data_IF_737978159549
#
_entry.id   IF_737978159549
#
_cell.length_a   1.000
_cell.length_b   1.000
_cell.length_c   1.000
_cell.angle_alpha   90.00
_cell.angle_beta   90.00
_cell.angle_gamma   90.00
#
_symmetry.space_group_name_H-M   'P 1'
#
loop_
_entity.id
_entity.type
_entity.pdbx_description
1 polymer ?
#
# COMPACT_ATOMS: atom_id res chain seq x y z
N UNK A 1 -8.99 23.62 -44.08
CA UNK A 1 -8.37 22.42 -42.96
C UNK A 1 -8.90 22.13 -42.15
N UNK A 2 -9.70 20.72 -42.10
CA UNK A 2 -10.56 20.40 -41.34
C UNK A 2 -9.51 19.36 -39.90
N UNK A 3 -9.76 20.06 -39.16
CA UNK A 3 -9.03 19.59 -38.09
C UNK A 3 -9.54 17.98 -37.78
N UNK A 4 -9.44 17.02 -37.65
CA UNK A 4 -9.92 16.16 -37.48
C UNK A 4 -9.90 15.59 -35.96
N UNK A 5 -10.59 15.78 -35.26
CA UNK A 5 -10.38 15.84 -33.78
C UNK A 5 -10.64 13.88 -33.57
N UNK A 6 -9.31 13.26 -33.31
CA UNK A 6 -9.35 11.95 -33.28
C UNK A 6 -10.16 11.98 -31.64
N UNK A 7 -10.66 10.97 -31.51
CA UNK A 7 -11.92 10.80 -30.01
C UNK A 7 -11.00 9.20 -30.01
N UNK A 8 -10.34 9.67 -28.88
CA UNK A 8 -9.77 8.37 -28.70
C UNK A 8 -10.59 7.42 -27.92
N UNK A 9 -11.05 6.29 -28.12
CA UNK A 9 -11.95 5.48 -27.92
C UNK A 9 -11.50 5.00 -26.63
N UNK A 10 -12.21 5.22 -25.89
CA UNK A 10 -11.89 4.91 -24.11
C UNK A 10 -12.09 3.68 -24.41
N UNK A 11 -10.76 2.85 -23.58
CA UNK A 11 -11.06 1.14 -24.13
C UNK A 11 -12.63 0.89 -22.68
N UNK A 12 -13.04 0.12 -23.28
CA UNK A 12 -14.03 -0.20 -22.52
C UNK A 12 -13.56 -1.22 -21.07
N UNK A 13 -14.13 -0.76 -19.74
CA UNK A 13 -13.65 -1.99 -18.67
C UNK A 13 -14.65 -3.42 -19.12
N UNK A 14 -13.28 -4.27 -18.61
CA UNK A 14 -14.11 -5.96 -18.74
C UNK A 14 -14.36 -6.68 -17.69
N UNK A 15 -15.73 -6.92 -17.24
CA UNK A 15 -15.79 -7.22 -15.99
C UNK A 15 -15.92 -9.01 -15.79
N UNK A 16 -14.74 -9.92 -17.43
CA UNK A 16 -14.95 -11.39 -17.41
C UNK A 16 -13.59 -11.58 -16.82
N UNK A 17 -12.79 -10.59 -16.50
CA UNK A 17 -11.34 -11.01 -15.86
C UNK A 17 -11.25 -10.53 -14.12
N UNK A 18 -10.98 -11.33 -13.31
CA UNK A 18 -11.23 -11.56 -11.76
C UNK A 18 -9.34 -12.45 -11.50
N UNK A 19 -9.30 -11.69 -10.19
CA UNK A 19 -8.14 -12.18 -9.33
C UNK A 19 -8.94 -13.11 -8.41
N UNK A 20 -10.26 -12.40 -8.17
CA UNK A 20 -11.12 -13.22 -6.78
C UNK A 20 -11.64 -14.44 -7.27
N UNK A 21 -11.52 -15.75 -6.39
CA UNK A 21 -12.19 -16.10 -6.45
C UNK A 21 -13.29 -16.81 -6.06
N UNK A 22 -13.99 -17.37 -5.83
CA UNK A 22 -15.41 -17.66 -4.84
C UNK A 22 -15.12 -17.74 -3.04
N UNK A 23 -13.80 -18.94 -3.00
CA UNK A 23 -13.55 -18.49 -2.04
C UNK A 23 -12.67 -17.20 -1.58
N UNK A 24 -12.00 -16.87 -2.09
CA UNK A 24 -11.47 -15.62 -1.85
C UNK A 24 -12.89 -14.36 -1.15
N UNK A 25 -13.44 -14.44 -1.93
CA UNK A 25 -14.83 -13.47 -1.30
C UNK A 25 -15.50 -14.00 0.18
N UNK A 26 -15.85 -15.17 0.41
CA UNK A 26 -15.45 -16.04 1.78
C UNK A 26 -15.08 -15.99 2.82
N UNK A 27 -13.64 -16.29 2.28
CA UNK A 27 -12.25 -15.86 3.31
C UNK A 27 -12.04 -14.24 3.68
N UNK A 28 -12.72 -13.51 2.98
CA UNK A 28 -12.23 -12.61 2.95
C UNK A 28 -13.96 -11.73 3.91
N UNK A 29 -15.12 -12.07 3.97
CA UNK A 29 -15.97 -11.66 4.92
C UNK A 29 -15.87 -12.20 5.95
N UNK A 30 -15.35 -13.49 5.83
CA UNK A 30 -15.23 -14.38 7.23
C UNK A 30 -13.96 -13.86 8.13
N UNK A 31 -13.36 -13.22 7.21
CA UNK A 31 -11.68 -12.28 8.16
C UNK A 31 -11.08 -13.45 8.17
N UNK A 32 -10.99 -14.10 7.32
CA UNK A 32 -9.45 -15.38 7.19
C UNK A 32 -8.80 -15.35 5.73
N UNK A 33 -9.22 -14.45 5.19
CA UNK A 33 -8.52 -13.98 4.41
C UNK A 33 -6.69 -13.58 4.47
N UNK A 34 -5.58 -14.13 4.29
CA UNK A 34 -4.55 -13.52 5.06
C UNK A 34 -3.57 -12.71 3.80
N UNK A 35 -3.90 -12.39 2.26
CA UNK A 35 -3.35 -12.37 1.17
C UNK A 35 -4.09 -11.53 0.31
N UNK A 36 -4.79 -10.62 0.85
CA UNK A 36 -5.46 -9.91 -0.14
C UNK A 36 -4.39 -9.28 -1.00
N UNK A 37 -3.46 -8.26 -0.73
CA UNK A 37 -2.56 -7.85 -1.53
C UNK A 37 -1.78 -8.64 -2.76
N UNK A 38 -2.23 -9.71 -2.94
CA UNK A 38 -2.27 -10.61 -4.11
C UNK A 38 -3.60 -10.90 -5.12
N UNK A 39 -4.69 -10.07 -4.72
CA UNK A 39 -5.90 -9.98 -4.99
C UNK A 39 -6.57 -8.88 -5.62
N UNK A 40 -6.82 -7.71 -4.15
CA UNK A 40 -7.15 -6.73 -4.50
C UNK A 40 -6.15 -5.77 -4.74
N UNK A 41 -6.25 -4.33 -4.94
CA UNK A 41 -5.64 -3.21 -5.31
C UNK A 41 -5.37 -3.07 -6.87
N UNK A 42 -4.27 -2.80 -7.50
CA UNK A 42 -4.00 -2.66 -9.01
C UNK A 42 -3.06 -4.30 -9.60
N UNK A 43 -3.52 -4.86 -10.87
CA UNK A 43 -2.11 -5.98 -11.08
C UNK A 43 -2.57 -5.86 -12.26
N UNK A 44 -1.60 -6.17 -12.40
CA UNK A 44 -1.07 -6.10 -14.07
C UNK A 44 -1.28 -7.71 -14.43
N UNK A 45 -2.46 -7.57 -15.43
CA UNK A 45 -2.44 -9.15 -16.16
C UNK A 45 -2.31 -8.86 -17.98
N UNK A 46 -2.25 -10.05 -18.63
CA UNK A 46 -2.67 -10.31 -19.42
C UNK A 46 -3.86 -11.54 -19.87
N UNK A 47 -5.02 -10.89 -20.46
CA UNK A 47 -6.37 -11.90 -20.82
C UNK A 47 -6.79 -11.53 -22.06
N UNK A 48 -6.40 -13.17 -22.47
CA UNK A 48 -6.90 -13.05 -24.23
C UNK A 48 -5.81 -12.15 -25.19
N UNK A 49 -4.53 -12.16 -24.74
CA UNK A 49 -3.81 -11.83 -25.48
C UNK A 49 -3.72 -9.75 -25.21
N UNK A 50 -4.53 -9.54 -24.55
CA UNK A 50 -4.29 -8.43 -23.80
C UNK A 50 -3.92 -7.91 -22.77
N UNK A 51 -3.14 -6.81 -22.52
CA UNK A 51 -2.45 -6.55 -21.27
C UNK A 51 -3.27 -5.26 -20.67
N UNK A 52 -3.08 -5.34 -19.35
CA UNK A 52 -3.92 -4.08 -18.99
C UNK A 52 -3.86 -4.56 -16.89
N UNK A 53 -4.82 -3.80 -16.25
CA UNK A 53 -4.78 -3.78 -14.71
C UNK A 53 -6.25 -4.09 -14.58
N UNK A 54 -6.30 -5.48 -13.68
CA UNK A 54 -7.14 -5.28 -12.72
C UNK A 54 -6.80 -4.60 -11.59
N UNK A 55 -8.19 -3.32 -11.43
CA UNK A 55 -8.48 -2.88 -10.35
C UNK A 55 -9.81 -3.83 -9.03
N UNK A 56 -9.20 -3.97 -8.50
CA UNK A 56 -10.36 -4.13 -7.17
C UNK A 56 -10.04 -3.37 -5.96
N UNK A 57 -11.15 -2.91 -5.09
CA UNK A 57 -11.39 -2.29 -4.10
C UNK A 57 -12.77 -2.82 -2.89
N UNK A 58 -12.57 -2.62 -1.73
CA UNK A 58 -14.10 -2.77 -1.07
C UNK A 58 -14.30 -1.51 -0.48
N UNK A 59 -15.83 -1.41 -1.05
CA UNK A 59 -16.71 -0.45 -0.34
C UNK A 59 -18.26 -0.77 -0.85
N UNK A 60 -18.80 -1.47 0.37
CA UNK A 60 -19.95 -2.04 0.13
C UNK A 60 -21.39 -1.38 0.46
N UNK A 61 -20.77 0.10 0.54
CA UNK A 61 -21.90 0.90 0.95
C UNK A 61 -21.91 2.15 -0.63
N UNK A 62 -20.58 1.71 -0.83
CA UNK A 62 -20.74 2.24 -2.85
C UNK A 62 -22.02 2.07 -3.48
N UNK A 63 -22.63 3.49 -4.03
CA UNK A 63 -23.78 2.98 -5.42
C UNK A 63 -22.82 2.83 -6.55
N UNK A 64 -22.06 3.47 -6.45
CA UNK A 64 -20.98 3.23 -7.89
C UNK A 64 -19.45 3.60 -7.37
N UNK A 65 -18.92 2.90 -7.88
CA UNK A 65 -17.18 2.89 -7.77
C UNK A 65 -16.65 3.29 -9.58
N UNK A 66 -15.43 4.29 -9.47
CA UNK A 66 -14.72 4.19 -11.28
C UNK A 66 -13.31 4.44 -10.49
N UNK A 67 -12.47 4.16 -12.02
CA UNK A 67 -11.05 4.86 -11.54
C UNK A 67 -10.46 5.59 -12.35
N UNK A 68 -10.12 6.69 -11.92
CA UNK A 68 -9.38 7.67 -12.46
C UNK A 68 -8.28 7.57 -11.98
N UNK A 69 -7.60 8.58 -13.14
CA UNK A 69 -6.51 7.90 -13.16
C UNK A 69 -5.30 8.91 -14.46
N UNK A 70 -4.14 9.21 -14.29
CA UNK A 70 -3.21 9.77 -15.69
C UNK A 70 -3.93 8.88 -17.39
N UNK A 71 -4.23 8.07 -17.48
CA UNK A 71 -4.87 6.98 -18.55
C UNK A 71 -6.49 7.52 -18.91
N UNK A 72 -6.68 8.15 -18.21
CA UNK A 72 -8.47 8.70 -18.76
C UNK A 72 -8.43 10.08 -18.48
N UNK A 73 -7.53 11.14 -18.03
CA UNK A 73 -7.53 12.99 -17.74
C UNK A 73 -7.81 12.88 -16.70
N UNK A 74 -7.97 11.59 -15.39
CA UNK A 74 -9.42 12.20 -14.24
C UNK A 74 -10.32 11.92 -13.99
N UNK A 75 -10.88 11.26 -15.53
CA UNK A 75 -12.54 11.17 -15.47
C UNK A 75 -12.99 10.41 -14.54
N UNK A 76 -13.85 10.69 -13.76
CA UNK A 76 -14.28 10.09 -12.64
C UNK A 76 -15.80 9.44 -13.17
N UNK A 77 -15.95 9.51 -14.43
CA UNK A 77 -16.95 8.26 -14.86
C UNK A 77 -17.06 7.53 -15.84
N UNK A 78 -15.94 7.41 -16.11
CA UNK A 78 -15.72 6.65 -17.89
C UNK A 78 -14.78 5.09 -17.75
N UNK A 79 -14.71 4.45 -16.48
CA UNK A 79 -14.09 3.49 -16.15
C UNK A 79 -14.98 2.51 -15.04
N UNK A 80 -16.53 2.74 -15.07
CA UNK A 80 -17.14 2.09 -13.60
C UNK A 80 -16.47 0.51 -13.50
N UNK A 81 -16.18 0.27 -12.49
CA UNK A 81 -16.07 -0.86 -11.73
C UNK A 81 -17.84 -1.42 -11.54
N UNK A 82 -17.57 -2.82 -11.12
CA UNK A 82 -18.88 -3.91 -10.91
C UNK A 82 -18.28 -4.09 -9.40
N UNK A 83 -19.68 -4.50 -9.00
CA UNK A 83 -19.73 -5.31 -7.76
C UNK A 83 -19.82 -6.20 -7.55
N UNK A 84 -18.98 -7.46 -7.27
CA UNK A 84 -18.96 -8.74 -7.02
C UNK A 84 -19.73 -9.40 -5.56
N UNK A 85 -21.44 -9.65 -6.24
CA UNK A 85 -22.24 -10.07 -5.95
C UNK A 85 -22.65 -9.25 -4.83
N UNK A 86 -22.45 -10.00 -3.39
CA UNK A 86 -22.46 -9.80 -2.13
C UNK A 86 -21.43 -9.17 -1.19
N UNK A 87 -20.28 -9.26 -1.70
CA UNK A 87 -19.23 -9.01 -1.09
C UNK A 87 -18.99 -7.84 -0.41
N UNK A 88 -19.38 -6.48 -0.97
CA UNK A 88 -18.95 -5.63 -1.18
C UNK A 88 -17.88 -5.20 -1.98
N UNK A 89 -17.08 -6.37 -2.89
CA UNK A 89 -16.05 -5.50 -3.57
C UNK A 89 -16.65 -5.25 -4.84
N UNK A 90 -15.72 -4.42 -5.64
CA UNK A 90 -15.63 -4.18 -6.56
C UNK A 90 -14.46 -4.03 -7.71
N UNK A 91 -14.63 -4.91 -8.63
CA UNK A 91 -14.21 -4.81 -9.38
C UNK A 91 -14.11 -5.08 -11.04
N UNK A 92 -12.81 -4.81 -11.71
CA UNK A 92 -12.99 -4.64 -13.47
C UNK A 92 -11.58 -4.34 -13.73
N UNK A 93 -11.34 -5.10 -15.35
CA UNK A 93 -10.08 -5.04 -15.51
C UNK A 93 -9.50 -4.32 -16.93
N UNK A 94 -9.11 -3.40 -17.12
CA UNK A 94 -9.09 -1.68 -18.01
C UNK A 94 -8.19 -2.57 -18.72
N UNK A 95 -8.25 -2.51 -20.19
CA UNK A 95 -7.03 -2.68 -21.11
C UNK A 95 -6.33 -1.59 -21.29
N UNK A 96 -5.11 -1.85 -21.81
CA UNK A 96 -4.03 -0.81 -22.40
C UNK A 96 -3.55 0.02 -20.87
N UNK A 97 -4.10 -0.22 -19.37
CA UNK A 97 -3.03 0.35 -18.23
C UNK A 97 -2.16 -0.26 -17.98
N UNK A 98 -1.02 0.48 -17.62
CA UNK A 98 0.15 -0.25 -17.30
C UNK A 98 1.24 0.23 -16.27
N UNK A 99 1.81 -0.47 -15.72
CA UNK A 99 3.29 -0.07 -15.20
C UNK A 99 3.62 1.40 -15.28
N UNK A 100 2.91 2.15 -13.89
CA UNK A 100 3.77 3.52 -13.29
C UNK A 100 2.43 4.55 -13.63
N UNK A 101 1.12 3.70 -14.00
CA UNK A 101 0.08 4.76 -14.63
C UNK A 101 -0.28 5.17 -12.66
N UNK A 102 -0.97 6.36 -12.70
CA UNK A 102 -1.30 7.18 -11.37
C UNK A 102 -2.84 6.71 -11.32
N UNK A 103 -3.45 5.91 -10.20
CA UNK A 103 -5.10 6.04 -10.05
C UNK A 103 -5.86 6.25 -8.70
N UNK A 104 -7.08 6.39 -8.85
CA UNK A 104 -7.69 6.50 -7.76
C UNK A 104 -9.22 5.80 -7.64
N UNK A 105 -9.85 5.63 -6.69
CA UNK A 105 -10.68 4.90 -6.82
C UNK A 105 -11.82 6.29 -6.42
N UNK A 106 -12.98 6.56 -7.21
CA UNK A 106 -14.08 7.62 -6.88
C UNK A 106 -15.03 7.04 -6.86
N UNK A 107 -15.85 7.50 -5.41
CA UNK A 107 -16.50 6.55 -4.90
C UNK A 107 -18.06 7.25 -4.33
N UNK A 108 -19.17 6.39 -4.51
CA UNK A 108 -20.13 7.84 -5.35
C UNK A 108 -21.39 7.09 -4.09
N UNK A 109 -21.24 7.45 -2.87
CA UNK A 109 -21.68 6.43 -1.40
C UNK A 109 -23.23 6.58 -1.60
N UNK A 110 -24.12 5.58 -1.38
CA UNK A 110 -25.38 5.26 -0.42
C UNK A 110 -25.66 6.45 0.18
N UNK A 111 -24.84 6.83 1.08
CA UNK A 111 -24.71 8.07 2.17
C UNK A 111 -25.30 9.26 1.22
N UNK A 112 -26.20 9.76 1.76
CA UNK A 112 -26.72 11.51 1.28
C UNK A 112 -25.91 11.62 -0.02
N UNK A 113 -25.45 11.28 -1.10
CA UNK A 113 -24.80 11.02 -2.32
C UNK A 113 -23.58 11.51 -2.34
N UNK A 114 -22.97 11.70 -0.86
CA UNK A 114 -21.52 11.53 -0.59
C UNK A 114 -20.49 11.36 -1.90
N UNK A 115 -19.64 12.12 -2.72
CA UNK A 115 -18.96 11.49 -3.45
C UNK A 115 -17.44 11.74 -2.53
N UNK A 116 -16.66 10.82 -3.23
CA UNK A 116 -14.99 10.79 -2.35
C UNK A 116 -14.32 10.19 -3.55
N UNK A 117 -12.89 10.82 -3.76
CA UNK A 117 -11.74 10.21 -4.03
C UNK A 117 -10.60 9.33 -3.08
N UNK A 118 -10.44 8.45 -3.09
CA UNK A 118 -9.60 7.44 -2.30
C UNK A 118 -8.50 6.96 -3.09
N UNK A 119 -7.15 6.72 -2.50
CA UNK A 119 -6.05 5.98 -2.65
C UNK A 119 -6.58 4.89 -2.82
N UNK A 120 -6.20 4.01 -3.19
CA UNK A 120 -5.75 2.75 -2.90
C UNK A 120 -5.44 1.95 -1.87
N UNK A 121 -6.53 1.39 -0.87
CA UNK A 121 -6.12 0.93 0.09
C UNK A 121 -4.87 -0.06 0.50
N UNK A 122 -5.23 -1.10 -0.79
CA UNK A 122 -3.56 -2.05 -1.30
C UNK A 122 -3.02 -1.60 -1.98
N UNK A 123 -2.94 -0.88 -2.08
CA UNK A 123 -1.40 0.11 -3.35
C UNK A 123 -0.29 -0.69 -2.54
N UNK A 124 0.50 -1.25 -3.71
CA UNK A 124 1.96 -1.42 -3.87
C UNK A 124 2.96 -0.01 -3.85
N UNK A 125 2.52 1.07 -4.24
CA UNK A 125 3.29 1.48 -4.82
C UNK A 125 2.29 3.21 -4.61
N UNK A 126 2.95 4.47 -4.37
CA UNK A 126 2.18 5.54 -4.76
C UNK A 126 2.69 6.62 -4.92
N UNK A 127 2.35 7.99 -5.24
CA UNK A 127 3.13 8.97 -5.43
C UNK A 127 3.91 9.31 -3.70
N UNK A 128 4.87 9.91 -4.30
CA UNK A 128 5.64 10.63 -3.09
C UNK A 128 4.87 11.77 -2.64
N UNK A 129 4.11 12.05 -1.28
CA UNK A 129 3.42 13.22 -0.55
C UNK A 129 4.55 14.53 -0.98
N UNK A 130 3.73 15.63 -1.25
CA UNK A 130 1.89 16.11 -0.86
C UNK A 130 1.32 15.28 -1.95
N UNK A 131 1.60 14.68 -3.03
CA UNK A 131 0.47 13.95 -4.02
C UNK A 131 0.37 12.59 -3.39
N UNK A 132 -1.30 12.19 -3.50
CA UNK A 132 -1.63 11.33 -2.90
C UNK A 132 -2.68 10.58 -3.82
N UNK A 133 -2.20 10.08 -4.97
CA UNK A 133 -2.41 9.12 -6.28
C UNK A 133 -1.84 7.68 -5.65
N UNK A 134 -2.03 6.27 -5.81
CA UNK A 134 -1.75 5.01 -6.06
C UNK A 134 -1.02 4.98 -7.14
N UNK A 135 -0.03 4.04 -7.06
CA UNK A 135 1.05 3.53 -8.68
C UNK A 135 0.86 2.25 -9.09
N UNK A 136 0.12 2.19 -10.17
CA UNK A 136 -0.38 0.95 -10.56
C UNK A 136 1.79 -0.07 -10.65
N UNK A 137 2.14 -0.62 -10.14
CA UNK A 137 2.77 -1.20 -9.83
C UNK A 137 3.21 -3.06 -9.66
N UNK A 138 4.63 -3.73 -9.46
CA UNK A 138 4.61 -4.46 -9.89
C UNK A 138 5.43 -5.03 -8.29
N UNK A 139 5.76 -6.21 -8.19
CA UNK A 139 7.11 -6.09 -6.78
C UNK A 139 7.87 -7.28 -7.73
N UNK A 140 8.10 -7.55 -8.78
CA UNK A 140 9.06 -8.27 -9.78
C UNK A 140 10.61 -7.97 -8.98
N UNK A 141 11.21 -8.74 -7.78
CA UNK A 141 12.81 -8.46 -7.54
C UNK A 141 13.26 -9.81 -7.27
N UNK A 142 14.72 -10.03 -7.60
CA UNK A 142 15.43 -10.97 -7.48
C UNK A 142 15.92 -10.68 -6.35
N UNK A 143 15.89 -12.20 -4.94
CA UNK A 143 16.37 -11.55 -3.74
C UNK A 143 18.00 -12.14 -4.05
N UNK A 144 18.95 -11.66 -3.13
CA UNK A 144 20.41 -12.02 -3.03
C UNK A 144 20.75 -12.91 -1.57
N UNK A 145 19.84 -12.89 -1.01
CA UNK A 145 19.56 -13.53 0.73
C UNK A 145 19.76 -14.93 0.90
N UNK A 146 19.54 -15.65 0.08
CA UNK A 146 19.76 -17.31 0.28
C UNK A 146 20.56 -17.62 1.56
N UNK A 147 21.52 -17.23 1.68
CA UNK A 147 23.05 -17.48 2.92
C UNK A 147 22.35 -17.17 4.20
N UNK A 148 21.53 -15.85 3.88
CA UNK A 148 20.83 -15.24 5.53
C UNK A 148 19.62 -16.02 5.93
N UNK A 149 18.78 -16.36 5.34
CA UNK A 149 17.36 -16.68 5.25
C UNK A 149 17.96 -18.05 5.68
N UNK A 150 19.36 -19.20 5.41
CA UNK A 150 19.60 -20.13 5.99
C UNK A 150 20.14 -19.97 7.14
N UNK A 151 20.72 -18.96 7.60
CA UNK A 151 20.87 -18.62 9.37
C UNK A 151 20.00 -18.36 9.78
N UNK A 152 19.15 -17.36 9.59
CA UNK A 152 18.25 -16.93 10.14
C UNK A 152 17.68 -17.46 11.31
N UNK A 153 17.12 -18.72 11.30
CA UNK A 153 16.79 -19.46 12.47
C UNK A 153 17.52 -19.92 13.65
N UNK A 154 19.01 -19.80 13.63
CA UNK A 154 20.03 -20.05 14.64
C UNK A 154 20.47 -18.73 14.78
N UNK A 155 20.71 -17.54 14.15
CA UNK A 155 20.35 -16.50 14.82
C UNK A 155 19.66 -15.71 15.11
N UNK A 156 18.39 -16.16 15.32
CA UNK A 156 17.08 -15.40 16.03
C UNK A 156 16.79 -16.38 17.05
N UNK A 157 17.70 -16.96 17.59
CA UNK A 157 17.22 -18.08 18.70
C UNK A 157 16.94 -17.39 20.07
N UNK A 158 16.04 -17.87 20.77
CA UNK A 158 16.30 -17.19 22.21
C UNK A 158 17.39 -17.27 22.82
N UNK A 159 18.45 -18.03 22.56
CA UNK A 159 19.92 -18.10 23.03
C UNK A 159 20.43 -17.08 22.15
N UNK A 160 20.47 -16.97 21.34
CA UNK A 160 21.20 -15.87 20.24
C UNK A 160 21.51 -14.73 21.16
N UNK A 161 22.60 -14.15 21.24
CA UNK A 161 22.45 -12.54 21.25
C UNK A 161 21.60 -11.55 20.56
N UNK A 162 21.34 -10.55 20.82
CA UNK A 162 20.47 -9.48 20.03
C UNK A 162 20.98 -8.16 20.66
N UNK A 163 21.27 -7.38 20.02
CA UNK A 163 21.52 -6.02 19.63
C UNK A 163 20.84 -4.87 18.34
N UNK A 164 20.15 -4.46 18.76
CA UNK A 164 18.71 -3.16 18.24
C UNK A 164 19.29 -2.40 17.69
N UNK A 165 19.48 -2.09 16.50
CA UNK A 165 19.64 0.07 16.15
C UNK A 165 18.31 0.25 15.63
N UNK A 166 17.60 1.28 16.70
CA UNK A 166 16.69 1.78 15.49
C UNK A 166 16.84 2.86 14.95
N UNK A 167 16.60 3.37 14.32
CA UNK A 167 16.14 4.39 12.81
C UNK A 167 15.12 4.63 11.84
N UNK A 168 14.82 6.35 11.83
CA UNK A 168 14.58 6.89 11.22
C UNK A 168 15.33 7.17 9.87
N UNK A 169 14.44 6.48 8.96
CA UNK A 169 15.67 6.52 7.42
C UNK A 169 15.54 7.96 7.22
N UNK A 170 14.60 8.96 7.05
CA UNK A 170 14.45 9.52 6.82
C UNK A 170 15.40 11.17 7.66
N UNK A 171 15.88 10.70 8.96
CA UNK A 171 16.64 11.82 9.82
C UNK A 171 17.95 11.50 9.72
N UNK A 172 18.30 9.98 9.73
CA UNK A 172 19.29 9.35 10.24
C UNK A 172 20.47 9.66 9.33
N UNK A 173 20.44 10.22 8.07
CA UNK A 173 21.94 10.77 6.80
C UNK A 173 21.02 11.85 5.88
N UNK A 174 21.89 12.89 5.96
CA UNK A 174 21.14 13.88 5.05
C UNK A 174 22.49 14.31 3.83
N UNK A 175 21.98 14.89 2.93
CA UNK A 175 22.99 15.30 1.94
C UNK A 175 22.88 17.25 1.80
N UNK A 176 24.20 17.51 2.67
CA UNK A 176 23.59 19.16 2.58
C UNK A 176 23.68 19.63 1.34
N UNK A 177 24.59 19.52 0.29
CA UNK A 177 24.97 19.53 -0.84
C UNK A 177 23.78 19.52 -1.83
N UNK A 178 22.79 18.82 -1.54
CA UNK A 178 21.81 18.50 -2.38
C UNK A 178 20.46 19.28 -1.84
N UNK A 179 20.19 20.58 -0.95
CA UNK A 179 18.98 20.86 -0.33
C UNK A 179 18.96 20.19 0.78
N UNK A 180 19.76 19.49 1.74
CA UNK A 180 19.78 18.78 2.61
C UNK A 180 18.21 17.61 2.45
N UNK A 181 18.36 16.90 1.33
CA UNK A 181 17.50 15.94 1.19
C UNK A 181 18.00 14.82 1.97
N UNK A 182 16.80 14.07 1.91
CA UNK A 182 17.46 12.47 2.67
C UNK A 182 17.94 11.87 1.67
N UNK A 183 19.02 10.61 2.32
CA UNK A 183 19.03 9.90 1.27
C UNK A 183 17.91 8.82 0.70
N UNK A 184 18.08 8.16 -0.29
CA UNK A 184 17.26 7.30 -0.91
C UNK A 184 17.51 5.73 -0.51
N UNK A 185 17.03 4.81 -0.34
CA UNK A 185 16.89 3.55 0.24
C UNK A 185 18.27 2.99 -0.35
N UNK A 186 18.61 2.60 -1.35
CA UNK A 186 20.39 2.56 -2.33
C UNK A 186 21.53 3.18 -1.62
N UNK A 187 21.43 4.43 -1.66
CA UNK A 187 22.07 5.44 -0.63
C UNK A 187 22.76 5.05 0.91
N UNK A 188 21.21 4.86 1.13
CA UNK A 188 21.25 4.21 3.02
C UNK A 188 21.70 2.77 3.17
N UNK A 189 21.61 1.99 2.10
CA UNK A 189 21.54 0.65 2.74
C UNK A 189 23.51 0.45 2.69
N UNK A 190 24.00 0.71 1.63
CA UNK A 190 26.23 0.47 2.35
C UNK A 190 26.04 1.24 3.56
N UNK A 191 25.49 2.38 3.70
CA UNK A 191 25.70 3.19 5.12
C UNK A 191 25.40 2.71 6.34
N UNK A 192 24.53 2.71 6.09
CA UNK A 192 23.41 1.97 7.54
C UNK A 192 24.70 0.30 8.01
N UNK A 193 24.59 -0.56 6.66
CA UNK A 193 25.28 -1.53 7.01
C UNK A 193 26.29 -1.63 7.92
N UNK A 194 27.71 -0.54 7.19
CA UNK A 194 28.94 -0.62 7.47
C UNK A 194 29.05 0.16 8.76
N UNK A 195 27.99 1.21 9.53
CA UNK A 195 27.54 1.70 10.45
C UNK A 195 27.31 0.81 11.48
N UNK A 196 26.19 -0.02 11.45
CA UNK A 196 25.76 -0.97 12.25
C UNK A 196 26.89 -2.31 12.71
N UNK A 197 27.82 -2.40 11.70
CA UNK A 197 28.37 -3.36 11.56
C UNK A 197 29.77 -3.23 12.62
N UNK A 198 29.92 -1.90 12.41
CA UNK A 198 31.43 -1.53 13.00
C UNK A 198 30.77 -1.11 14.60
N UNK A 199 29.52 -1.46 14.51
CA UNK A 199 28.98 -0.68 16.10
C UNK A 199 28.90 -2.41 16.97
N UNK A 200 28.62 -3.09 16.17
CA UNK A 200 28.25 -4.27 16.74
C UNK A 200 26.93 -4.91 17.00
N UNK A 201 25.82 -4.10 16.10
CA UNK A 201 24.41 -4.18 16.07
C UNK A 201 24.05 -5.77 15.36
N UNK A 202 23.30 -6.52 15.38
CA UNK A 202 23.12 -7.99 14.69
C UNK A 202 21.28 -7.53 13.94
N UNK A 203 20.82 -6.41 14.34
CA UNK A 203 19.98 -5.82 13.40
C UNK A 203 19.63 -4.35 13.60
N UNK A 204 18.81 -3.94 12.68
CA UNK A 204 18.51 -2.76 12.21
C UNK A 204 16.36 -2.40 12.49
N UNK A 205 15.99 -2.14 13.44
CA UNK A 205 14.79 -1.69 13.49
C UNK A 205 14.18 -0.35 12.90
N UNK A 206 13.24 -0.48 11.54
CA UNK A 206 13.28 0.56 10.98
C UNK A 206 11.85 1.63 11.58
N UNK A 207 11.63 2.64 12.16
CA UNK A 207 10.65 3.47 12.62
C UNK A 207 9.62 2.69 11.22
N UNK A 208 8.09 3.36 11.36
CA UNK A 208 7.65 3.06 10.19
C UNK A 208 8.12 3.32 9.31
N UNK A 209 7.54 2.45 8.25
CA UNK A 209 8.37 2.51 6.35
C UNK A 209 6.92 2.54 5.59
N UNK A 210 6.26 2.73 6.05
CA UNK A 210 4.99 2.43 5.51
C UNK A 210 4.28 3.79 5.10
N UNK A 211 3.70 4.19 3.74
CA UNK A 211 3.43 5.53 3.01
C UNK A 211 2.68 6.57 4.20
N UNK A 212 3.11 7.30 4.85
CA UNK A 212 2.19 8.37 5.31
C UNK A 212 2.12 9.49 4.71
N UNK A 213 1.31 10.86 4.67
CA UNK A 213 1.30 11.93 4.37
C UNK A 213 2.19 13.21 5.09
N UNK A 214 2.26 12.74 6.77
CA UNK A 214 3.28 13.98 7.36
C UNK A 214 4.25 13.42 7.74
N UNK A 215 5.38 13.74 7.26
CA UNK A 215 6.54 13.44 7.60
C UNK A 215 6.85 13.40 9.25
N UNK A 216 6.38 14.96 9.74
CA UNK A 216 6.63 14.50 11.14
C UNK A 216 5.96 13.33 12.14
N UNK A 217 5.33 12.89 11.69
CA UNK A 217 4.52 11.51 12.32
C UNK A 217 5.57 10.26 12.44
N UNK A 218 6.80 10.43 11.66
CA UNK A 218 7.79 9.49 11.66
C UNK A 218 7.30 8.02 10.47
N UNK A 219 6.48 8.40 10.06
CA UNK A 219 5.81 7.17 9.60
C UNK A 219 4.54 6.46 10.53
N UNK A 220 4.32 7.17 12.12
CA UNK A 220 3.16 6.47 12.65
C UNK A 220 1.70 6.78 12.05
N UNK A 221 1.24 7.37 11.07
CA UNK A 221 0.22 8.18 10.56
C UNK A 221 0.11 7.97 9.16
N UNK A 222 -0.24 5.99 9.16
CA UNK A 222 -0.01 5.45 8.02
C UNK A 222 -1.56 5.73 7.18
N UNK A 223 -0.86 5.73 5.67
CA UNK A 223 -2.04 5.87 4.70
C UNK A 223 -1.64 4.51 3.97
N UNK A 224 -0.98 4.22 3.55
CA UNK A 224 -0.48 2.91 2.53
C UNK A 224 0.04 2.03 3.67
N UNK A 225 -0.50 0.66 3.94
CA UNK A 225 -0.82 -0.54 4.68
C UNK A 225 0.41 -1.19 3.57
N UNK A 226 0.05 -1.25 2.41
CA UNK A 226 1.16 -2.03 1.58
C UNK A 226 2.21 -1.68 0.82
N UNK A 227 2.52 -0.66 0.77
CA UNK A 227 3.53 0.34 0.26
C UNK A 227 4.67 1.40 1.08
N UNK A 228 5.82 0.48 0.91
CA UNK A 228 6.95 1.80 1.52
C UNK A 228 6.83 2.79 1.18
N UNK A 229 7.37 4.13 2.12
CA UNK A 229 6.98 5.35 1.54
C UNK A 229 7.68 5.82 0.31
N UNK A 230 7.04 6.64 -0.64
CA UNK A 230 8.32 6.96 -1.68
C UNK A 230 8.91 7.92 -1.64
N UNK A 231 9.40 8.51 -0.25
CA UNK A 231 9.47 9.55 -0.16
C UNK A 231 11.19 8.95 -0.56
N UNK A 232 11.94 7.74 -0.19
CA UNK A 232 13.36 7.22 -0.47
C UNK A 232 13.33 6.32 -1.66
N UNK A 233 12.26 6.09 -2.54
CA UNK A 233 12.58 5.30 -3.84
C UNK A 233 11.60 4.61 -4.05
N UNK A 234 11.37 3.33 -4.93
CA UNK A 234 10.39 2.32 -5.35
C UNK A 234 10.23 1.29 -4.58
N UNK A 235 9.42 0.57 -4.33
CA UNK A 235 9.41 -0.94 -3.69
C UNK A 235 10.73 -1.94 -3.91
N UNK A 236 11.13 -1.50 -5.50
CA UNK A 236 12.50 -2.22 -5.46
C UNK A 236 13.49 -1.51 -4.72
N UNK A 237 14.15 -0.72 -4.28
CA UNK A 237 14.81 0.24 -3.85
C UNK A 237 15.00 -0.09 -2.45
N UNK A 238 13.23 -0.14 -2.09
CA UNK A 238 13.14 -1.00 -0.50
C UNK A 238 13.71 -2.39 -0.61
N UNK A 239 13.06 -3.32 -0.90
CA UNK A 239 13.65 -4.93 -1.23
C UNK A 239 14.84 -4.81 -1.82
N UNK A 240 16.19 -4.06 -2.05
CA UNK A 240 17.34 -3.87 -2.17
C UNK A 240 17.90 -3.39 -0.81
N UNK A 241 17.19 -2.42 -0.23
CA UNK A 241 18.08 -2.30 1.17
C UNK A 241 17.42 -3.09 1.98
N UNK A 242 16.44 -3.97 1.99
CA UNK A 242 16.77 -5.16 2.86
C UNK A 242 17.58 -6.44 2.33
N UNK A 243 17.48 -6.65 1.04
CA UNK A 243 18.60 -7.87 0.79
C UNK A 243 19.91 -7.17 0.95
N UNK A 244 20.35 -5.92 0.76
CA UNK A 244 21.75 -6.07 0.68
C UNK A 244 21.92 -5.82 2.40
N UNK A 245 20.98 -5.40 3.45
CA UNK A 245 21.65 -5.86 4.68
C UNK A 245 21.73 -7.16 5.40
N UNK A 246 20.90 -7.79 4.20
CA UNK A 246 20.70 -9.28 4.96
C UNK A 246 21.93 -10.10 4.43
N UNK A 247 22.38 -9.59 2.80
CA UNK A 247 23.80 -9.91 2.72
C UNK A 247 24.49 -9.63 3.84
N UNK A 248 24.84 -8.56 4.45
CA UNK A 248 25.87 -7.91 5.76
C UNK A 248 25.58 -8.52 7.21
N UNK A 249 24.89 -9.89 7.24
CA UNK A 249 24.17 -10.41 8.62
C UNK A 249 24.02 -9.28 9.07
N UNK A 250 22.75 -8.56 8.90
CA UNK A 250 22.46 -7.84 9.23
C UNK A 250 20.88 -7.87 9.26
N UNK A 251 19.68 -8.47 10.36
CA UNK A 251 18.31 -8.66 10.38
C UNK A 251 17.52 -7.23 10.25
N UNK A 252 16.52 -7.21 9.69
CA UNK A 252 15.32 -6.14 9.82
C UNK A 252 14.32 -6.14 10.36
N UNK A 253 13.99 -5.35 11.47
CA UNK A 253 12.71 -5.36 11.85
C UNK A 253 11.81 -4.57 11.66
N UNK A 254 10.37 -4.36 11.36
CA UNK A 254 9.94 -3.29 10.92
C UNK A 254 8.81 -2.71 11.57
N UNK A 255 8.78 -1.30 12.57
CA UNK A 255 7.52 -1.32 13.24
C UNK A 255 6.40 -1.21 12.07
N UNK A 256 5.20 -1.59 12.54
CA UNK A 256 4.15 -2.13 12.02
C UNK A 256 2.96 -1.33 12.65
N UNK A 257 2.21 -0.37 12.44
CA UNK A 257 1.04 0.37 12.86
C UNK A 257 0.03 -0.37 12.48
N UNK A 258 -0.97 -0.86 13.17
CA UNK A 258 -2.17 -1.23 13.27
C UNK A 258 -3.62 -0.89 14.03
N UNK A 259 -2.65 0.05 14.79
CA UNK A 259 -3.59 0.83 15.66
C UNK A 259 -4.75 1.61 15.34
N UNK A 260 -4.29 2.60 14.50
CA UNK A 260 -5.11 3.76 13.88
C UNK A 260 -4.23 3.78 12.96
N UNK A 261 -5.00 5.40 11.86
CA UNK A 261 -4.58 5.86 10.78
C UNK A 261 -5.12 7.13 11.01
N UNK A 262 -4.67 8.18 10.11
CA UNK A 262 -4.87 9.64 9.84
C UNK A 262 -5.69 9.51 9.44
N UNK A 263 -6.81 11.55 9.53
CA UNK A 263 -8.27 11.58 9.00
C UNK A 263 -8.08 11.79 7.29
N UNK A 264 -6.83 11.99 6.92
CA UNK A 264 -6.40 12.83 5.67
C UNK A 264 -7.45 11.95 4.37
N UNK A 265 -8.37 12.70 3.87
CA UNK A 265 -9.12 12.84 2.69
C UNK A 265 -9.12 11.48 2.17
N UNK A 266 -7.97 11.32 1.49
CA UNK A 266 -7.41 10.47 0.04
C UNK A 266 -7.54 8.84 1.34
N UNK A 267 -7.21 9.09 2.26
CA UNK A 267 -7.18 7.63 3.19
C UNK A 267 -7.97 6.89 3.45
N UNK A 268 -7.92 6.70 4.58
CA UNK A 268 -9.17 5.26 5.28
C UNK A 268 -10.30 5.85 6.14
N UNK A 269 -10.10 6.74 6.07
CA UNK A 269 -11.22 7.03 6.76
C UNK A 269 -12.41 7.75 6.46
N UNK A 270 -13.79 7.81 6.07
CA UNK A 270 -14.63 7.94 5.78
C UNK A 270 -14.77 7.05 4.51
N UNK A 271 -13.93 6.00 3.98
CA UNK A 271 -13.82 5.16 3.29
C UNK A 271 -14.60 5.13 1.94
N UNK A 272 -15.78 4.95 1.98
CA UNK A 272 -17.20 4.74 1.14
C UNK A 272 -18.62 5.83 1.67
N UNK A 273 -17.90 6.79 2.38
CA UNK A 273 -18.76 7.47 3.05
C UNK A 273 -19.30 6.99 4.10
N UNK A 274 -19.14 6.06 4.79
CA UNK A 274 -19.15 5.40 5.78
C UNK A 274 -17.98 5.15 6.74
N UNK A 275 -18.25 5.01 8.19
CA UNK A 275 -16.99 4.18 9.33
C UNK A 275 -16.82 3.23 8.65
N UNK A 276 -16.03 2.76 7.75
CA UNK A 276 -15.46 1.61 7.13
C UNK A 276 -14.79 0.67 7.69
N UNK A 277 -13.15 1.77 7.93
CA UNK A 277 -12.64 0.85 8.48
C UNK A 277 -12.73 1.34 10.01
N UNK A 278 -12.87 2.32 10.71
CA UNK A 278 -12.78 2.90 11.71
C UNK A 278 -14.27 2.33 12.64
N UNK A 279 -13.99 2.40 13.78
CA UNK A 279 -15.73 2.41 14.42
C UNK A 279 -16.41 3.23 14.18
N UNK A 280 -18.03 3.15 14.14
CA UNK A 280 -18.84 4.61 14.39
C UNK A 280 -18.88 5.29 15.44
N UNK A 281 -18.77 4.59 16.85
CA UNK A 281 -18.73 5.27 17.95
C UNK A 281 -17.27 6.05 18.22
N UNK A 282 -17.52 7.67 17.79
CA UNK A 282 -16.45 8.22 18.10
C UNK A 282 -15.43 8.01 19.45
N UNK A 283 -15.86 7.17 20.36
CA UNK A 283 -15.65 6.96 21.86
C UNK A 283 -14.58 5.44 21.43
N UNK A 284 -14.39 5.12 20.60
CA UNK A 284 -13.81 3.94 20.56
C UNK A 284 -12.95 4.11 19.06
N UNK A 285 -13.77 4.73 18.20
CA UNK A 285 -13.19 5.14 16.95
C UNK A 285 -12.24 5.99 16.09
N UNK A 286 -12.03 7.36 17.21
CA UNK A 286 -11.05 8.59 17.39
C UNK A 286 -10.49 8.53 18.98
N UNK A 287 -9.37 8.76 18.53
CA UNK A 287 -8.27 9.28 18.99
C UNK A 287 -7.99 10.66 19.45
N UNK A 288 -8.05 10.95 20.77
CA UNK A 288 -8.10 12.27 20.76
C UNK A 288 -6.71 13.11 20.94
N UNK A 289 -5.88 12.15 21.17
CA UNK A 289 -4.58 13.10 21.88
C UNK A 289 -3.96 12.79 20.69
N UNK A 290 -4.18 11.85 19.71
CA UNK A 290 -3.49 11.97 18.40
C UNK A 290 -3.92 12.10 17.05
N UNK A 291 -5.38 12.21 17.73
CA UNK A 291 -6.31 13.22 16.28
C UNK A 291 -6.30 12.01 15.66
N UNK A 292 -6.29 10.96 15.39
CA UNK A 292 -6.59 9.63 14.46
C UNK A 292 -7.77 8.73 14.82
N UNK A 293 -8.06 8.15 13.86
CA UNK A 293 -9.01 6.96 13.54
C UNK A 293 -8.54 5.84 14.57
N UNK A 294 -9.38 4.65 14.83
CA UNK A 294 -9.04 3.90 15.33
C UNK A 294 -9.58 2.88 14.42
N UNK A 295 -8.88 1.63 14.53
CA UNK A 295 -9.82 0.62 13.54
C UNK A 295 -10.75 0.05 13.72
N UNK A 296 -11.92 -0.54 13.36
CA UNK A 296 -13.00 -1.85 14.19
C UNK A 296 -12.57 -2.66 13.63
N UNK A 297 -12.22 -2.89 14.60
CA UNK A 297 -11.14 -4.64 15.12
C UNK A 297 -12.40 -5.51 15.01
N UNK A 298 -13.51 -5.35 15.21
CA UNK A 298 -15.03 -6.04 15.32
C UNK A 298 -15.34 -6.13 13.81
N UNK A 299 -14.69 -6.25 12.58
CA UNK A 299 -15.27 -6.04 11.75
C UNK A 299 -13.95 -7.11 10.86
N UNK A 300 -15.16 -7.72 11.06
CA UNK A 300 -14.12 -9.32 9.88
C UNK A 300 -13.12 -8.60 8.71
N UNK A 301 -13.57 -7.98 8.22
CA UNK A 301 -12.78 -7.31 6.36
C UNK A 301 -11.32 -6.51 7.03
N UNK A 302 -12.02 -5.67 8.06
CA UNK A 302 -10.94 -5.21 8.81
C UNK A 302 -9.77 -5.99 9.15
N UNK A 303 -10.19 -7.01 9.79
CA UNK A 303 -9.18 -7.93 10.55
C UNK A 303 -8.26 -8.60 8.99
N UNK A 304 -9.31 -9.11 7.70
CA UNK A 304 -8.53 -9.68 6.95
C UNK A 304 -7.42 -8.71 6.40
N UNK A 305 -7.82 -7.41 6.39
CA UNK A 305 -7.13 -6.22 5.88
C UNK A 305 -6.07 -5.86 6.61
N UNK A 306 -5.75 -5.97 8.05
CA UNK A 306 -4.66 -5.86 9.22
C UNK A 306 -3.32 -6.91 9.11
N UNK A 307 -4.87 -8.24 8.93
CA UNK A 307 -3.25 -9.30 8.74
C UNK A 307 -3.02 -9.81 7.64
N UNK A 308 -3.45 -8.93 6.32
CA UNK A 308 -3.15 -9.39 5.53
C UNK A 308 -1.37 -8.43 4.99
N UNK A 309 -1.61 -7.06 5.44
CA UNK A 309 -0.85 -6.34 5.89
C UNK A 309 0.30 -6.66 6.20
N UNK A 310 0.24 -7.43 7.96
CA UNK A 310 1.53 -8.09 8.56
C UNK A 310 1.70 -9.39 7.45
N UNK A 311 1.00 -9.91 6.69
CA UNK A 311 1.64 -11.10 6.39
C UNK A 311 2.14 -10.36 4.82
N UNK A 312 1.80 -9.10 4.44
CA UNK A 312 2.83 -8.50 3.19
C UNK A 312 4.20 -8.13 3.51
N UNK A 313 4.78 -7.93 5.03
CA UNK A 313 5.81 -7.43 5.34
C UNK A 313 6.47 -8.56 6.00
N UNK A 314 5.99 -9.51 6.22
CA UNK A 314 7.09 -11.13 6.65
C UNK A 314 7.38 -11.96 5.65
#
# INVERSE_FOLDING_TARGET
MTQTTTTQEVSPVRYDVSLMTAEDFYLFNEGNHYRLYEKMGAHLVESGGTKGTVFSVWAPNARQVAVSGSFNGWNLQTHPLQPRGSSGIWEGFIPGVGKGTLYKFHINSNQDGHETEKADPVALFTEKPPRTASVVWDLDYTWNDAAFLEKRGAANSLHAPMSIYEVHLGSWMRVPEEHNRPLTYREIAPRLADHVNKLGFTHVELLPIMEHPFYGSWGYQTTGYFAPTARYGSPQDFMYFVDYLHQHNIAVILDWVPSHFPSDGHGLAFFDGTHLFEHSDSRQGFHPDWKTMIFNYGRTEVRSFLMSSAMFWL
#
